data_IF_920121592637
#
_entry.id   IF_920121592637
#
_cell.length_a   1.000
_cell.length_b   1.000
_cell.length_c   1.000
_cell.angle_alpha   90.00
_cell.angle_beta   90.00
_cell.angle_gamma   90.00
#
_symmetry.space_group_name_H-M   'P 1'
#
loop_
_entity.id
_entity.type
_entity.pdbx_description
1 polymer ?
#
# COMPACT_ATOMS: atom_id res chain seq x y z
N UNK A 1 12.32 -20.94 29.41
CA UNK A 1 12.60 -20.66 28.06
C UNK A 1 11.13 -20.47 27.25
N UNK A 2 11.28 -19.16 27.21
CA UNK A 2 10.07 -18.54 26.35
C UNK A 2 9.86 -18.88 24.50
N UNK A 3 9.47 -20.30 23.94
CA UNK A 3 9.98 -20.44 22.68
C UNK A 3 9.37 -19.32 21.92
N UNK A 4 10.47 -18.62 21.35
CA UNK A 4 10.24 -17.59 20.42
C UNK A 4 8.83 -17.96 19.04
N UNK A 5 8.14 -18.34 18.92
CA UNK A 5 7.79 -18.41 17.73
C UNK A 5 8.16 -17.80 16.29
N UNK A 6 8.81 -19.00 15.90
CA UNK A 6 9.33 -18.92 14.36
C UNK A 6 8.32 -18.42 13.72
N UNK A 7 8.30 -16.72 13.11
CA UNK A 7 7.52 -16.49 11.80
C UNK A 7 8.10 -17.21 10.76
N UNK A 8 6.45 -17.36 10.23
CA UNK A 8 6.87 -18.30 8.91
C UNK A 8 7.08 -17.19 8.12
N UNK A 9 8.50 -17.25 7.34
CA UNK A 9 8.67 -16.39 6.56
C UNK A 9 8.46 -16.88 5.32
N UNK A 10 8.02 -16.17 3.95
CA UNK A 10 8.07 -16.24 2.80
C UNK A 10 7.08 -15.86 2.07
N UNK A 11 6.19 -16.79 1.02
CA UNK A 11 5.01 -16.07 -0.10
C UNK A 11 3.95 -16.15 1.20
N UNK A 12 3.04 -15.25 0.51
CA UNK A 12 1.80 -15.05 1.07
C UNK A 12 0.51 -15.24 -0.03
N UNK A 13 -0.48 -16.45 0.24
CA UNK A 13 -1.42 -16.71 -0.67
C UNK A 13 -2.16 -15.77 -0.86
N UNK A 14 -2.75 -14.77 -1.53
CA UNK A 14 -2.90 -13.73 -1.47
C UNK A 14 -4.63 -13.47 -2.74
N UNK A 15 -5.55 -13.17 -2.28
CA UNK A 15 -6.96 -13.02 -3.09
C UNK A 15 -6.71 -11.22 -3.07
N UNK A 16 -7.23 -11.21 -4.43
CA UNK A 16 -8.09 -9.42 -4.82
C UNK A 16 -9.50 -9.77 -4.26
N UNK A 17 -9.71 -8.69 -3.80
CA UNK A 17 -11.07 -8.35 -3.57
C UNK A 17 -11.59 -7.01 -4.21
N UNK A 18 -12.39 -7.37 -5.42
CA UNK A 18 -12.78 -6.76 -6.47
C UNK A 18 -13.99 -6.59 -6.33
N UNK A 19 -14.44 -5.27 -6.09
CA UNK A 19 -16.02 -4.99 -5.23
C UNK A 19 -17.23 -5.04 -6.72
N UNK A 20 -16.16 -4.98 -7.85
CA UNK A 20 -17.26 -4.63 -9.04
C UNK A 20 -16.63 -5.15 -10.71
N UNK A 21 -17.20 -6.39 -11.01
CA UNK A 21 -16.96 -6.88 -12.30
C UNK A 21 -18.20 -6.37 -13.80
N UNK A 22 -17.34 -5.82 -14.86
CA UNK A 22 -16.37 -6.32 -15.10
C UNK A 22 -14.93 -5.51 -15.45
N UNK A 23 -15.21 -4.07 -14.66
CA UNK A 23 -14.19 -3.43 -14.38
C UNK A 23 -12.65 -4.11 -14.13
N UNK A 24 -12.38 -4.92 -13.80
CA UNK A 24 -10.55 -5.42 -14.21
C UNK A 24 -10.42 -7.02 -14.67
N UNK A 25 -9.89 -7.00 -15.71
CA UNK A 25 -9.33 -8.00 -16.52
C UNK A 25 -8.33 -8.72 -15.23
N UNK A 26 -8.44 -9.91 -14.90
CA UNK A 26 -7.44 -10.40 -14.38
C UNK A 26 -6.71 -11.62 -15.10
N UNK A 27 -4.81 -11.66 -14.97
CA UNK A 27 -4.64 -12.72 -15.12
C UNK A 27 -3.39 -13.10 -14.03
N UNK A 28 -3.66 -14.16 -13.68
CA UNK A 28 -2.85 -14.34 -12.42
C UNK A 28 -2.53 -13.12 -11.64
N UNK A 29 -1.21 -12.82 -10.85
CA UNK A 29 -0.75 -11.48 -10.58
C UNK A 29 -1.01 -10.42 -11.25
N UNK A 30 -1.82 -10.37 -12.87
CA UNK A 30 -2.05 -9.14 -13.11
C UNK A 30 -2.94 -8.89 -13.75
N UNK A 31 -3.29 -7.28 -13.17
CA UNK A 31 -4.75 -6.53 -13.33
C UNK A 31 -5.10 -5.40 -14.14
N UNK A 32 -5.21 -5.68 -14.95
CA UNK A 32 -5.77 -4.76 -16.43
C UNK A 32 -7.47 -4.00 -15.83
N UNK A 33 -7.32 -2.83 -16.23
CA UNK A 33 -8.15 -1.97 -16.14
C UNK A 33 -9.21 -1.99 -17.51
N UNK A 34 -10.78 -2.75 -17.15
CA UNK A 34 -11.59 -3.22 -17.87
C UNK A 34 -12.35 -2.07 -18.68
N UNK A 35 -12.30 -0.70 -17.93
CA UNK A 35 -13.78 -0.02 -18.19
C UNK A 35 -13.27 1.31 -17.41
N UNK A 36 -13.99 2.70 -17.69
CA UNK A 36 -13.90 3.88 -17.16
C UNK A 36 -14.41 4.15 -15.50
N UNK A 37 -14.82 2.78 -15.00
CA UNK A 37 -15.02 3.42 -13.41
C UNK A 37 -13.29 3.07 -12.90
N UNK A 38 -14.06 3.94 -11.92
CA UNK A 38 -12.60 4.01 -10.63
C UNK A 38 -12.33 2.53 -9.73
N UNK A 39 -11.44 1.89 -10.14
CA UNK A 39 -11.02 0.68 -9.03
C UNK A 39 -9.82 0.79 -8.29
N UNK A 40 -10.33 0.39 -6.96
CA UNK A 40 -9.17 0.20 -5.81
C UNK A 40 -9.42 -1.52 -5.77
N UNK A 41 -8.25 -1.91 -5.92
CA UNK A 41 -8.17 -3.70 -5.69
C UNK A 41 -7.10 -3.36 -4.02
N UNK A 42 -8.34 -4.40 -2.78
CA UNK A 42 -7.99 -4.53 -1.84
C UNK A 42 -7.01 -6.29 -2.45
N UNK A 43 -6.27 -6.27 -1.08
CA UNK A 43 -5.69 -7.66 -1.19
C UNK A 43 -5.93 -8.44 0.70
N UNK A 44 -6.46 -9.42 -0.02
CA UNK A 44 -5.92 -10.50 1.75
C UNK A 44 -5.05 -11.17 1.23
N UNK A 45 -4.69 -11.63 2.61
CA UNK A 45 -5.38 -11.33 3.45
C UNK A 45 -5.06 -10.47 4.23
N UNK A 46 -5.87 -9.69 5.61
CA UNK A 46 -5.90 -9.00 6.07
C UNK A 46 -4.65 -9.07 7.37
N UNK A 47 -3.49 -8.13 7.31
CA UNK A 47 -2.09 -8.01 7.76
C UNK A 47 -2.45 -8.03 9.19
N UNK A 48 -2.12 -8.30 10.37
CA UNK A 48 -2.48 -7.76 11.47
C UNK A 48 -1.04 -8.04 12.30
N UNK A 49 0.10 -8.94 12.15
CA UNK A 49 1.23 -9.25 12.74
C UNK A 49 2.44 -9.61 11.40
N UNK A 50 3.61 -9.12 11.59
CA UNK A 50 4.52 -9.37 10.85
C UNK A 50 5.21 -8.45 10.46
N UNK A 51 6.30 -8.88 9.74
CA UNK A 51 7.15 -7.91 8.61
C UNK A 51 6.52 -8.43 7.13
N UNK A 52 5.73 -7.85 6.63
CA UNK A 52 5.25 -8.04 5.45
C UNK A 52 5.45 -7.12 4.15
N UNK A 53 5.78 -7.76 2.81
CA UNK A 53 6.49 -6.99 1.98
C UNK A 53 5.32 -7.65 0.66
N UNK A 54 4.58 -6.14 0.52
CA UNK A 54 4.27 -6.09 -1.00
C UNK A 54 4.58 -5.23 -1.90
N UNK A 55 4.94 -5.75 -3.12
CA UNK A 55 5.62 -5.38 -4.11
C UNK A 55 4.78 -5.45 -5.28
N UNK A 56 4.69 -4.59 -6.33
CA UNK A 56 3.95 -4.49 -7.35
C UNK A 56 4.74 -3.81 -8.99
N UNK A 57 4.84 -4.59 -10.08
CA UNK A 57 5.40 -3.77 -11.48
C UNK A 57 4.11 -2.67 -11.96
N UNK A 58 4.89 -1.22 -12.16
CA UNK A 58 3.58 -0.40 -12.38
C UNK A 58 3.67 -0.20 -14.29
N UNK A 59 2.96 -1.31 -14.58
CA UNK A 59 2.98 -2.01 -15.86
C UNK A 59 2.53 -0.85 -16.78
N UNK A 60 1.11 0.14 -16.00
CA UNK A 60 1.00 1.23 -17.00
C UNK A 60 0.00 2.08 -15.85
N UNK A 61 0.53 3.21 -15.98
CA UNK A 61 0.07 4.38 -15.23
C UNK A 61 -0.89 3.85 -14.08
N UNK A 62 -0.71 3.06 -12.84
CA UNK A 62 -0.73 2.55 -11.85
C UNK A 62 -0.86 4.21 -11.00
N UNK A 63 -2.02 4.43 -10.45
CA UNK A 63 -2.47 5.80 -9.53
C UNK A 63 -2.15 6.31 -8.34
N UNK A 64 -2.20 4.74 -7.56
CA UNK A 64 -1.85 4.81 -6.25
C UNK A 64 -1.71 3.77 -5.94
N UNK A 65 -1.22 3.54 -4.16
CA UNK A 65 -0.89 2.34 -3.52
C UNK A 65 -0.83 2.30 -2.21
N UNK A 66 -1.56 1.59 -1.56
CA UNK A 66 -1.53 2.35 0.34
C UNK A 66 -1.70 0.66 0.98
N UNK A 67 -2.50 1.48 2.32
CA UNK A 67 -2.87 0.87 3.27
C UNK A 67 -4.58 1.19 3.19
N UNK A 68 -5.48 0.11 3.79
CA UNK A 68 -6.44 0.47 4.16
C UNK A 68 -6.84 -0.25 5.30
N UNK A 69 -7.43 0.30 6.18
CA UNK A 69 -7.23 -0.21 8.02
C UNK A 69 -8.90 -1.08 7.30
N UNK A 70 -8.85 -2.23 8.69
CA UNK A 70 -9.93 -3.20 8.30
C UNK A 70 -11.20 -2.82 8.25
N UNK A 71 -11.58 -1.53 8.32
CA UNK A 71 -12.89 -1.14 8.39
C UNK A 71 -13.18 -0.12 7.04
N UNK A 72 -12.15 0.16 6.32
CA UNK A 72 -12.48 0.66 4.62
C UNK A 72 -12.94 -0.37 3.79
N UNK A 73 -14.17 0.62 3.10
CA UNK A 73 -15.10 -0.24 1.85
C UNK A 73 -14.67 1.05 0.99
N UNK A 74 -14.71 0.63 0.07
CA UNK A 74 -14.87 1.13 -1.45
C UNK A 74 -16.01 0.93 -2.32
N UNK A 75 -16.80 1.65 -2.43
CA UNK A 75 -18.25 1.52 -3.36
C UNK A 75 -17.89 2.18 -4.53
N UNK A 76 -18.60 1.41 -5.40
CA UNK A 76 -18.40 1.47 -7.17
C UNK A 76 -18.00 2.99 -7.54
N UNK A 77 -17.15 2.84 -8.30
CA UNK A 77 -16.61 4.64 -8.78
C UNK A 77 -16.16 5.45 -7.66
N UNK A 78 -15.65 5.06 -6.45
CA UNK A 78 -15.21 5.64 -5.48
C UNK A 78 -13.75 6.18 -5.24
N UNK A 79 -12.96 7.33 -5.24
CA UNK A 79 -11.88 7.65 -5.06
C UNK A 79 -11.52 6.94 -3.66
N UNK A 80 -10.48 6.14 -3.77
CA UNK A 80 -10.26 5.63 -2.61
C UNK A 80 -9.74 6.64 -1.30
N UNK A 81 -9.62 7.77 -1.82
CA UNK A 81 -9.29 9.14 -1.01
C UNK A 81 -10.38 10.23 -0.79
N UNK A 82 -11.96 9.58 -0.78
CA UNK A 82 -13.11 10.10 -0.40
C UNK A 82 -14.16 9.71 0.59
N UNK A 83 -14.68 10.81 1.00
CA UNK A 83 -15.54 10.67 1.91
C UNK A 83 -14.81 10.13 3.63
N UNK A 84 -15.78 8.86 3.74
CA UNK A 84 -14.71 8.53 5.04
C UNK A 84 -13.57 7.20 4.74
N UNK A 85 -13.03 7.35 3.57
CA UNK A 85 -12.12 6.16 3.01
C UNK A 85 -11.07 7.04 3.10
N UNK A 86 -11.08 7.98 3.51
CA UNK A 86 -10.12 9.49 3.43
C UNK A 86 -9.00 9.23 4.43
N UNK A 87 -10.02 9.05 5.65
CA UNK A 87 -9.31 8.91 6.82
C UNK A 87 -9.18 7.48 7.67
N UNK A 88 -9.25 6.32 6.64
CA UNK A 88 -8.83 4.80 6.88
C UNK A 88 -7.60 4.56 5.98
N UNK A 89 -7.04 5.11 4.91
CA UNK A 89 -5.97 5.15 3.94
C UNK A 89 -5.25 5.38 4.16
N UNK A 90 -4.15 5.26 3.89
CA UNK A 90 -2.66 5.96 3.01
C UNK A 90 -2.52 5.56 1.90
N UNK A 91 -2.18 7.10 1.01
CA UNK A 91 -1.91 6.75 -0.16
C UNK A 91 -0.51 7.36 -0.65
N UNK A 92 0.45 6.30 -1.70
CA UNK A 92 1.25 7.60 -2.09
C UNK A 92 0.35 7.15 -3.96
N UNK A 93 0.61 8.51 -4.05
CA UNK A 93 0.82 8.81 -6.09
C UNK A 93 1.75 8.60 -6.51
N UNK A 94 1.85 8.87 -7.85
CA UNK A 94 3.29 8.86 -9.10
C UNK A 94 3.75 9.57 -8.94
N UNK A 95 2.88 11.07 -8.62
CA UNK A 95 3.50 12.83 -8.55
C UNK A 95 4.38 12.77 -7.16
N UNK A 96 4.15 11.63 -6.07
CA UNK A 96 5.11 11.73 -5.28
C UNK A 96 4.55 12.50 -3.65
N UNK A 97 3.27 12.59 -4.01
CA UNK A 97 2.06 12.60 -2.91
C UNK A 97 2.10 11.84 -1.93
N UNK A 98 1.94 12.10 -0.42
CA UNK A 98 1.63 10.93 0.28
C UNK A 98 0.32 11.62 0.85
N UNK A 99 -1.00 10.89 0.69
CA UNK A 99 -2.07 11.72 1.24
C UNK A 99 -2.77 10.37 2.45
N UNK A 100 -3.27 10.91 3.38
CA UNK A 100 -3.85 9.96 4.35
C UNK A 100 -5.13 11.45 5.22
N UNK A 101 -5.84 11.57 6.30
CA UNK A 101 -6.91 11.59 7.29
C UNK A 101 -7.15 13.48 6.31
N UNK A 102 -7.72 12.81 5.03
CA UNK A 102 -8.41 14.32 4.20
C UNK A 102 -7.09 15.16 3.93
N UNK A 103 -5.51 15.25 4.06
CA UNK A 103 -4.65 15.83 3.79
C UNK A 103 -3.74 15.03 2.94
N UNK A 104 -3.06 16.02 2.35
CA UNK A 104 -1.93 15.85 1.67
C UNK A 104 -0.48 16.36 1.73
N UNK A 105 0.68 15.80 1.56
CA UNK A 105 2.09 15.93 1.74
C UNK A 105 2.83 15.93 0.08
N UNK A 106 3.40 16.64 0.15
CA UNK A 106 4.52 16.56 -1.37
C UNK A 106 5.58 16.13 -0.89
N UNK A 107 6.19 15.13 -1.74
CA UNK A 107 7.91 14.79 -1.32
C UNK A 107 8.56 14.41 -2.64
N UNK A 108 9.27 13.68 -2.75
CA UNK A 108 10.30 13.13 -3.60
C UNK A 108 10.42 11.69 -4.24
N UNK A 109 9.37 11.10 -3.23
CA UNK A 109 8.75 9.83 -3.63
C UNK A 109 7.85 9.46 -4.63
N UNK A 110 8.51 9.82 -5.90
CA UNK A 110 7.70 10.07 -7.26
C UNK A 110 7.93 8.45 -7.69
N UNK A 111 7.39 7.70 -8.54
CA UNK A 111 7.40 6.68 -9.74
C UNK A 111 6.37 6.20 -10.59
N UNK A 112 7.15 6.02 -11.53
CA UNK A 112 6.35 6.46 -13.24
C UNK A 112 6.09 4.31 -13.83
N UNK A 113 5.54 4.47 -14.84
CA UNK A 113 5.48 3.38 -15.32
C UNK A 113 7.07 2.78 -16.05
N UNK A 114 7.19 1.15 -14.96
CA UNK A 114 8.00 0.61 -15.74
C UNK A 114 8.89 0.50 -14.05
N UNK A 115 8.72 1.27 -13.34
CA UNK A 115 9.25 1.15 -11.83
C UNK A 115 8.54 -0.22 -11.09
N UNK A 116 9.01 -0.76 -10.24
CA UNK A 116 8.69 -1.73 -9.11
C UNK A 116 8.08 -0.86 -7.80
N UNK A 117 7.20 -0.79 -6.98
CA UNK A 117 6.87 -0.21 -6.13
C UNK A 117 6.47 -1.22 -4.38
N UNK A 118 7.59 -0.97 -3.56
CA UNK A 118 7.38 -1.94 -2.63
C UNK A 118 6.96 -0.98 -1.51
N UNK A 119 5.45 -1.67 -0.60
CA UNK A 119 5.36 -1.46 0.44
C UNK A 119 5.74 -2.04 1.62
N UNK A 120 6.75 -1.94 2.49
CA UNK A 120 7.17 -2.76 3.97
C UNK A 120 6.57 -2.25 5.07
N UNK A 121 5.36 -3.63 5.46
CA UNK A 121 4.60 -3.16 6.88
C UNK A 121 5.18 -4.01 8.09
N UNK A 122 5.20 -3.61 8.50
CA UNK A 122 6.10 -3.72 10.22
C UNK A 122 5.26 -3.70 11.78
N UNK A 123 4.07 -4.81 11.16
CA UNK A 123 3.18 -5.07 12.58
C UNK A 123 4.15 -5.52 13.64
N UNK A 124 5.27 -5.68 14.06
CA UNK A 124 5.40 -6.23 14.94
C UNK A 124 6.70 -5.29 16.00
N UNK A 125 6.75 -4.01 15.45
CA UNK A 125 7.61 -3.10 15.98
C UNK A 125 6.77 -2.49 17.24
N UNK A 126 6.82 -1.28 17.82
CA UNK A 126 6.64 -0.88 19.30
C UNK A 126 5.60 0.06 18.73
N UNK A 127 6.16 0.17 17.65
CA UNK A 127 5.43 1.75 17.01
C UNK A 127 5.32 0.83 15.40
N UNK A 128 4.00 0.63 15.39
CA UNK A 128 3.80 0.09 13.64
C UNK A 128 4.12 0.98 12.52
N UNK A 129 4.75 0.66 11.90
CA UNK A 129 5.48 1.26 10.72
C UNK A 129 5.29 0.88 9.21
N UNK A 130 4.95 1.74 8.56
CA UNK A 130 4.84 1.49 6.46
C UNK A 130 6.06 2.12 6.08
N UNK A 131 6.80 1.77 5.21
CA UNK A 131 7.85 2.20 4.60
C UNK A 131 7.35 2.37 3.18
N UNK A 132 7.53 2.95 2.22
CA UNK A 132 7.88 3.11 0.66
C UNK A 132 9.30 2.58 -0.15
N UNK A 133 8.89 1.74 -1.07
CA UNK A 133 10.56 1.47 -1.86
C UNK A 133 10.10 1.67 -3.21
N UNK A 134 10.90 2.36 -4.18
CA UNK A 134 10.80 2.60 -5.60
C UNK A 134 12.02 2.24 -6.28
N UNK A 135 12.36 0.97 -6.82
CA UNK A 135 13.31 0.14 -7.72
C UNK A 135 14.13 -0.37 -6.71
N UNK A 136 13.66 -1.07 -5.48
CA UNK A 136 14.53 -1.68 -4.57
C UNK A 136 14.98 -0.43 -3.39
N UNK A 137 14.88 1.05 -3.50
CA UNK A 137 15.47 2.40 -3.07
C UNK A 137 14.29 2.85 -1.68
N UNK A 138 14.79 2.14 -1.07
CA UNK A 138 13.63 3.31 0.65
C UNK A 138 13.87 4.77 0.40
N UNK A 139 12.14 4.82 0.62
CA UNK A 139 11.98 6.21 0.38
C UNK A 139 12.11 7.25 1.79
N UNK A 140 12.37 8.23 1.76
CA UNK A 140 12.57 9.40 3.29
C UNK A 140 11.33 9.36 3.95
N UNK A 141 10.06 9.04 3.37
CA UNK A 141 8.71 9.27 4.08
C UNK A 141 8.07 7.92 4.51
N UNK A 142 7.69 7.97 5.66
CA UNK A 142 7.30 6.70 5.92
C UNK A 142 6.21 7.07 7.32
N UNK A 143 5.01 5.75 7.54
CA UNK A 143 4.36 6.37 8.31
C UNK A 143 4.45 5.58 9.98
N UNK A 144 3.97 6.11 10.61
CA UNK A 144 3.76 5.18 12.52
C UNK A 144 2.63 5.39 12.70
N UNK A 145 2.60 4.42 14.07
CA UNK A 145 1.06 3.65 14.12
C UNK A 145 -0.10 3.70 13.67
N UNK A 146 0.55 2.45 12.71
CA UNK A 146 -0.52 2.07 11.84
C UNK A 146 -1.54 1.03 13.35
N UNK A 147 -2.98 1.46 12.32
CA UNK A 147 -4.02 0.50 13.32
C UNK A 147 -3.52 -1.06 13.33
N UNK A 148 -4.24 -1.76 14.24
CA UNK A 148 -3.81 -3.09 14.48
C UNK A 148 -3.90 -3.83 13.22
N UNK A 149 -5.08 -4.08 12.20
CA UNK A 149 -5.20 -4.86 10.79
C UNK A 149 -5.04 -3.87 9.98
N UNK A 150 -4.73 -4.23 8.94
CA UNK A 150 -4.57 -3.04 7.43
C UNK A 150 -4.48 -4.49 6.28
N UNK A 151 -5.10 -3.93 4.89
CA UNK A 151 -4.81 -4.25 3.77
C UNK A 151 -4.04 -3.76 2.91
N UNK A 152 -3.32 -3.94 1.95
CA UNK A 152 -3.08 -3.54 1.29
C UNK A 152 -3.85 -3.29 -0.26
N UNK A 153 -3.47 -2.33 -0.94
CA UNK A 153 -4.17 -2.25 -2.48
C UNK A 153 -3.74 -1.24 -3.02
N UNK A 154 -4.17 -0.89 -4.28
CA UNK A 154 -3.91 -0.45 -5.62
C UNK A 154 -4.80 0.47 -5.82
N UNK A 155 -4.60 1.45 -6.49
CA UNK A 155 -5.79 2.48 -7.72
C UNK A 155 -5.04 1.94 -8.93
N UNK A 156 -6.08 2.16 -10.01
CA UNK A 156 -6.20 2.05 -11.55
C UNK A 156 -7.53 2.96 -11.89
N UNK A 157 -7.46 4.24 -12.86
CA UNK A 157 -8.48 4.97 -12.81
C UNK A 157 -8.73 5.01 -14.69
N UNK A 158 -7.88 4.81 -15.43
CA UNK A 158 -8.33 5.01 -16.91
C UNK A 158 -7.89 3.98 -17.22
N UNK A 159 -8.79 3.00 -18.66
CA UNK A 159 -9.51 2.16 -19.22
C UNK A 159 -7.57 1.89 -19.72
N UNK A 160 -7.02 0.69 -19.81
CA UNK A 160 -5.54 0.17 -19.82
C UNK A 160 -4.90 0.40 -18.83
N UNK A 161 -5.18 1.00 -17.73
CA UNK A 161 -3.93 1.13 -16.87
C UNK A 161 -3.99 -0.70 -16.18
N UNK A 162 -2.84 -0.94 -15.66
CA UNK A 162 -2.63 -2.03 -15.18
C UNK A 162 -0.95 -1.71 -14.25
N UNK A 163 -1.01 -3.09 -13.44
CA UNK A 163 0.09 -3.52 -12.69
C UNK A 163 0.11 -4.93 -12.44
N UNK A 164 0.81 -5.44 -11.97
CA UNK A 164 1.47 -6.65 -11.81
C UNK A 164 2.14 -6.87 -10.38
N UNK A 165 1.41 -7.94 -9.26
CA UNK A 165 2.22 -8.36 -8.06
C UNK A 165 3.05 -9.13 -8.07
N UNK A 166 4.09 -8.84 -7.75
CA UNK A 166 5.72 -9.33 -7.36
C UNK A 166 5.57 -10.16 -6.52
N UNK A 167 5.69 -9.76 -5.49
CA UNK A 167 5.83 -10.52 -3.91
C UNK A 167 4.71 -10.05 -3.00
N UNK A 168 4.42 -10.83 -2.54
CA UNK A 168 3.10 -10.59 -1.61
C UNK A 168 3.73 -11.87 -0.57
N UNK A 169 4.90 -11.29 0.59
CA UNK A 169 5.45 -12.16 1.33
C UNK A 169 5.57 -11.62 3.15
N UNK A 170 5.86 -12.62 3.91
CA UNK A 170 6.46 -12.57 4.55
C UNK A 170 8.06 -12.20 4.77
N UNK A 171 8.72 -11.29 5.80
CA UNK A 171 9.77 -11.25 5.70
C UNK A 171 10.68 -11.31 7.34
N UNK A 172 11.78 -12.59 7.67
CA UNK A 172 12.05 -12.20 9.22
C UNK A 172 12.69 -10.41 9.44
N UNK A 173 13.16 -9.97 8.95
CA UNK A 173 13.76 -8.65 9.07
C UNK A 173 13.14 -7.64 8.38
N UNK A 174 13.12 -6.26 8.57
CA UNK A 174 13.17 -5.00 7.99
C UNK A 174 13.98 -5.19 6.80
N UNK A 175 13.84 -4.83 5.48
CA UNK A 175 14.52 -4.70 4.54
C UNK A 175 15.87 -3.01 5.29
N UNK A 176 15.14 -2.20 5.73
CA UNK A 176 15.92 -1.00 5.91
C UNK A 176 15.08 -0.48 7.35
N UNK A 177 16.31 0.08 7.76
CA UNK A 177 16.22 1.14 9.11
C UNK A 177 15.96 2.89 8.38
N UNK A 178 15.03 3.57 9.13
CA UNK A 178 14.77 4.85 9.33
C UNK A 178 15.85 5.57 9.68
N UNK A 179 16.68 6.74 9.04
CA UNK A 179 17.34 6.78 9.72
C UNK A 179 17.28 8.64 10.03
N UNK A 180 18.93 9.59 10.11
CA UNK A 180 18.72 10.42 10.69
C UNK A 180 18.06 11.24 9.25
N UNK A 181 17.23 12.43 8.85
CA UNK A 181 16.94 12.95 7.96
C UNK A 181 15.20 12.10 7.07
N UNK A 182 15.06 11.03 7.64
CA UNK A 182 14.00 10.61 7.60
C UNK A 182 12.50 11.11 8.27
N UNK A 183 11.13 11.28 7.49
CA UNK A 183 10.55 11.78 8.01
C UNK A 183 8.75 11.05 8.41
N UNK A 184 8.60 10.70 9.99
CA UNK A 184 7.65 9.93 10.29
C UNK A 184 6.68 10.50 9.97
N UNK A 185 5.09 10.07 9.53
CA UNK A 185 3.66 10.57 9.55
C UNK A 185 2.89 10.18 10.42
N UNK A 186 2.40 10.06 11.50
CA UNK A 186 1.49 9.80 12.13
C UNK A 186 -0.15 9.31 11.85
N UNK A 187 -0.12 7.75 11.71
CA UNK A 187 -1.75 7.68 11.29
C UNK A 187 -2.77 8.15 12.08
N UNK A 188 -3.71 8.87 11.36
CA UNK A 188 -4.81 9.55 12.48
C UNK A 188 -4.78 11.17 12.51
N UNK A 189 -3.34 11.48 12.26
CA UNK A 189 -3.16 12.74 12.46
C UNK A 189 -3.15 13.83 11.26
N UNK A 190 -3.46 14.94 11.27
CA UNK A 190 -3.44 16.19 10.52
C UNK A 190 -1.94 16.38 10.12
N UNK A 191 -1.62 15.82 8.61
CA UNK A 191 -0.39 15.80 8.25
C UNK A 191 -0.08 17.28 7.72
N UNK A 192 1.14 18.25 8.81
CA UNK A 192 1.27 19.68 8.52
C UNK A 192 2.81 19.46 7.93
N UNK A 193 3.43 20.47 6.80
CA UNK A 193 4.46 20.30 6.40
C UNK A 193 5.08 21.76 6.76
N UNK A 194 6.10 20.88 7.61
CA UNK A 194 6.90 21.86 8.66
C UNK A 194 8.23 22.65 7.66
#
# INVERSE_FOLDING_TARGET
>A
MSSIPVQVTGPIDHEPIINYEPGIKVNYDSFTKGDSSKQVIQFDPLIRSGIVRFEVLNVKKLKGIGIANRDANFGRHEDAFVGTNAIQVVEWKPNGSLHHNKNAVFYDSRYKEGDCIALELNMDSEIRTLSLFVNGKMQNDYITHIPDAVRFWTYTNTVGDSFRVLKFERQQYPTGMHCEGSRSWKYGEDWNPI
#
